data_IF_239691818554
#
_entry.id   IF_239691818554
#
_cell.length_a   1.000
_cell.length_b   1.000
_cell.length_c   1.000
_cell.angle_alpha   90.00
_cell.angle_beta   90.00
_cell.angle_gamma   90.00
#
_symmetry.space_group_name_H-M   'P 1'
#
loop_
_entity.id
_entity.type
_entity.pdbx_description
1 polymer ?
#
# COMPACT_ATOMS: atom_id res chain seq x y z
N UNK A 1 -1.90 14.34 -4.12
CA UNK A 1 -1.83 13.04 -5.24
C UNK A 1 -0.49 12.39 -4.43
N UNK A 2 -0.70 11.17 -5.01
CA UNK A 2 0.23 10.20 -4.75
C UNK A 2 1.68 10.59 -5.29
N UNK A 3 2.88 10.60 -4.30
CA UNK A 3 3.76 10.70 -5.03
C UNK A 3 5.03 9.89 -5.85
N UNK A 4 4.68 8.60 -5.79
CA UNK A 4 5.74 7.31 -6.08
C UNK A 4 4.49 6.73 -5.87
N UNK A 5 5.04 5.21 -7.15
CA UNK A 5 4.50 3.79 -7.26
C UNK A 5 5.94 3.18 -6.21
N UNK A 6 5.17 2.37 -5.43
CA UNK A 6 6.14 1.60 -4.92
C UNK A 6 6.25 0.26 -5.36
N UNK A 7 6.11 0.11 -6.23
CA UNK A 7 6.45 -1.77 -6.57
C UNK A 7 6.95 -1.43 -8.32
N UNK A 8 8.40 -1.30 -8.61
CA UNK A 8 8.31 -1.17 -10.15
C UNK A 8 10.02 -1.92 -9.81
N UNK A 9 9.93 -3.33 -10.94
CA UNK A 9 10.61 -3.89 -10.70
C UNK A 9 11.90 -3.61 -11.07
N UNK A 10 11.83 -2.92 -13.21
CA UNK A 10 12.48 -2.89 -13.48
C UNK A 10 13.89 -3.81 -13.68
N UNK A 11 15.14 -3.16 -13.88
CA UNK A 11 16.36 -3.83 -14.39
C UNK A 11 16.57 -5.21 -13.24
N UNK A 12 15.72 -5.01 -12.05
CA UNK A 12 15.53 -5.69 -10.65
C UNK A 12 15.36 -7.50 -11.09
N UNK A 13 16.27 -8.33 -10.34
CA UNK A 13 15.75 -9.62 -10.30
C UNK A 13 14.44 -10.09 -9.35
N UNK A 14 13.51 -10.77 -9.51
CA UNK A 14 12.06 -10.10 -9.02
C UNK A 14 12.32 -11.40 -7.75
N UNK A 15 13.61 -12.14 -7.62
CA UNK A 15 13.66 -13.06 -6.34
C UNK A 15 14.48 -12.41 -5.71
N UNK A 16 14.99 -11.05 -5.46
CA UNK A 16 15.33 -9.89 -4.50
C UNK A 16 14.18 -9.04 -4.32
N UNK A 17 12.93 -9.00 -4.92
CA UNK A 17 11.96 -8.59 -4.40
C UNK A 17 10.82 -9.11 -3.53
N UNK A 18 11.31 -10.56 -3.65
CA UNK A 18 10.54 -11.64 -2.84
C UNK A 18 11.47 -11.32 -1.52
N UNK A 19 12.85 -11.50 -1.47
CA UNK A 19 13.49 -11.63 -0.30
C UNK A 19 13.12 -10.34 0.20
N UNK A 20 12.76 -9.16 -0.54
CA UNK A 20 12.73 -7.92 0.77
C UNK A 20 11.43 -8.26 1.10
N UNK A 21 10.87 -8.41 0.60
CA UNK A 21 9.19 -8.48 1.04
C UNK A 21 9.24 -9.68 2.38
N UNK A 22 9.60 -10.38 2.13
CA UNK A 22 9.82 -11.73 3.21
C UNK A 22 10.68 -10.77 4.37
N UNK A 23 11.64 -10.60 3.97
CA UNK A 23 12.37 -10.02 5.33
C UNK A 23 11.51 -8.64 5.90
N UNK A 24 10.32 -7.83 5.41
CA UNK A 24 9.79 -6.05 5.50
C UNK A 24 9.10 -7.34 6.74
N UNK A 25 8.66 -8.29 6.30
CA UNK A 25 7.34 -9.13 6.96
C UNK A 25 7.89 -9.94 7.88
N UNK A 26 8.51 -10.19 8.13
CA UNK A 26 9.55 -11.07 9.32
C UNK A 26 9.11 -12.55 9.02
N UNK A 27 9.30 -12.85 7.35
CA UNK A 27 9.61 -14.03 7.20
C UNK A 27 8.44 -15.00 6.92
N UNK A 28 7.39 -14.86 7.00
CA UNK A 28 5.84 -15.37 7.50
C UNK A 28 5.35 -14.74 5.67
N UNK A 29 5.24 -15.00 4.84
CA UNK A 29 4.50 -14.74 3.32
C UNK A 29 4.40 -16.13 2.72
N UNK A 30 3.70 -15.71 1.52
CA UNK A 30 3.41 -16.45 0.58
C UNK A 30 4.27 -16.20 -0.93
N UNK A 31 5.48 -16.44 -0.87
CA UNK A 31 6.32 -16.45 -1.95
C UNK A 31 6.27 -16.54 -3.37
N UNK A 32 5.60 -17.35 -3.62
CA UNK A 32 4.72 -17.38 -4.57
C UNK A 32 3.75 -16.30 -5.36
N UNK A 33 2.76 -15.83 -4.34
CA UNK A 33 2.02 -14.79 -4.82
C UNK A 33 3.19 -13.46 -5.40
N UNK A 34 3.92 -13.37 -4.19
CA UNK A 34 4.70 -12.14 -4.39
C UNK A 34 5.46 -12.00 -5.36
N UNK A 35 6.22 -13.50 -6.13
CA UNK A 35 6.98 -13.56 -7.33
C UNK A 35 5.86 -13.47 -8.18
N UNK A 36 4.85 -13.93 -8.13
CA UNK A 36 3.66 -13.50 -9.43
C UNK A 36 3.50 -12.54 -9.49
N UNK A 37 2.93 -11.82 -8.87
CA UNK A 37 2.78 -10.14 -8.66
C UNK A 37 4.10 -9.43 -9.46
N UNK A 38 5.04 -9.93 -8.44
CA UNK A 38 6.45 -9.18 -9.25
C UNK A 38 6.94 -9.17 -10.77
N UNK A 39 6.59 -10.62 -11.21
CA UNK A 39 6.25 -10.56 -12.67
C UNK A 39 5.83 -9.85 -13.72
N UNK A 40 4.83 -9.24 -13.21
CA UNK A 40 3.45 -8.86 -13.79
C UNK A 40 3.32 -7.13 -13.81
N UNK A 41 3.86 -6.32 -12.36
CA UNK A 41 3.64 -5.22 -11.89
C UNK A 41 4.03 -4.11 -13.12
N UNK A 42 5.30 -4.58 -13.62
CA UNK A 42 5.68 -3.87 -14.70
C UNK A 42 4.97 -2.85 -15.96
N UNK A 43 4.04 -4.31 -16.24
CA UNK A 43 3.66 -4.44 -17.38
C UNK A 43 1.99 -3.44 -17.09
N UNK A 44 2.03 -3.29 -15.58
CA UNK A 44 0.86 -2.65 -15.32
C UNK A 44 0.82 -0.57 -15.19
N UNK A 45 2.65 -0.87 -14.44
CA UNK A 45 3.21 0.70 -14.46
C UNK A 45 3.31 1.07 -15.89
N UNK A 46 3.35 0.47 -17.19
CA UNK A 46 3.93 0.67 -18.48
C UNK A 46 2.37 1.45 -18.98
N UNK A 47 1.89 0.60 -18.78
CA UNK A 47 0.14 0.98 -19.11
C UNK A 47 -0.62 2.47 -18.57
N UNK A 48 0.10 2.75 -17.17
CA UNK A 48 -0.31 4.07 -16.30
C UNK A 48 0.58 4.85 -17.23
N UNK A 49 1.40 4.94 -17.49
CA UNK A 49 2.46 5.57 -18.32
C UNK A 49 2.04 6.23 -19.50
N UNK A 50 1.35 5.05 -20.49
CA UNK A 50 0.87 5.09 -21.85
C UNK A 50 -0.71 5.86 -21.61
N UNK A 51 -1.45 5.79 -20.62
CA UNK A 51 -2.87 6.38 -20.21
C UNK A 51 -2.35 7.92 -20.00
N UNK A 52 -0.68 8.00 -19.55
CA UNK A 52 -0.99 9.84 -19.14
C UNK A 52 -0.72 10.12 -17.77
N UNK A 53 -0.16 8.67 -17.01
CA UNK A 53 0.51 9.70 -15.52
C UNK A 53 1.92 9.79 -15.83
N UNK A 54 2.04 11.07 -15.66
CA UNK A 54 3.62 11.43 -15.75
C UNK A 54 4.58 10.74 -14.35
N UNK A 55 5.17 10.04 -15.14
CA UNK A 55 6.67 9.78 -14.82
C UNK A 55 8.03 10.44 -14.25
N UNK A 56 8.62 10.46 -13.45
CA UNK A 56 9.85 11.10 -13.11
C UNK A 56 11.12 10.14 -13.57
N UNK A 57 11.88 11.24 -14.34
CA UNK A 57 12.57 10.30 -15.44
C UNK A 57 14.14 11.24 -14.69
N UNK A 58 15.39 10.67 -15.49
CA UNK A 58 16.83 10.99 -15.31
C UNK A 58 17.42 11.35 -16.72
N UNK A 59 17.45 12.96 -16.65
CA UNK A 59 18.11 13.59 -18.31
C UNK A 59 19.25 12.29 -18.29
N UNK A 60 20.03 13.22 -19.12
CA UNK A 60 21.28 12.33 -20.19
C UNK A 60 22.10 12.82 -18.95
N UNK A 61 22.25 13.58 -17.79
CA UNK A 61 23.14 13.78 -17.56
C UNK A 61 22.85 12.97 -15.64
N UNK A 62 22.19 12.39 -15.51
CA UNK A 62 21.30 12.18 -14.14
C UNK A 62 20.39 12.82 -13.43
N UNK A 63 20.70 13.60 -13.84
CA UNK A 63 19.20 15.01 -13.21
C UNK A 63 18.09 14.58 -13.18
N UNK A 64 17.23 14.68 -12.19
CA UNK A 64 16.19 14.37 -11.99
C UNK A 64 15.04 15.65 -13.12
N UNK A 65 14.28 15.14 -14.10
CA UNK A 65 12.95 15.56 -14.57
C UNK A 65 11.73 14.90 -13.72
N UNK A 66 10.90 16.15 -13.42
CA UNK A 66 9.41 15.77 -13.10
C UNK A 66 8.72 15.25 -14.19
N UNK A 67 8.03 14.20 -13.67
CA UNK A 67 6.77 13.72 -15.02
C UNK A 67 6.31 14.86 -16.11
N UNK A 68 6.56 16.03 -15.84
CA UNK A 68 5.47 17.00 -17.50
C UNK A 68 6.59 17.37 -18.01
N UNK A 69 8.30 16.80 -17.88
CA UNK A 69 9.18 17.24 -18.69
C UNK A 69 9.09 16.60 -19.75
N UNK A 70 9.17 16.87 -21.04
CA UNK A 70 9.68 15.62 -22.40
C UNK A 70 11.29 14.69 -21.95
N UNK A 71 10.62 13.09 -22.12
CA UNK A 71 11.67 12.66 -21.43
C UNK A 71 11.31 11.29 -22.19
N UNK A 72 11.73 9.92 -22.68
CA UNK A 72 11.33 8.68 -23.07
C UNK A 72 10.74 8.30 -22.25
N UNK A 73 9.50 7.53 -23.06
CA UNK A 73 8.57 6.45 -21.97
C UNK A 73 9.48 5.52 -20.92
N UNK A 74 9.22 4.73 -19.88
CA UNK A 74 9.78 3.58 -19.37
C UNK A 74 9.98 2.44 -20.40
N UNK A 75 9.06 2.83 -21.79
CA UNK A 75 8.41 1.50 -22.35
C UNK A 75 10.09 1.88 -23.50
N UNK A 76 10.57 2.69 -23.63
CA UNK A 76 11.37 3.30 -24.80
C UNK A 76 12.50 3.49 -24.13
N UNK A 77 12.54 3.20 -22.89
CA UNK A 77 14.45 3.22 -22.22
C UNK A 77 14.06 4.24 -21.09
N UNK A 78 13.41 4.98 -20.89
CA UNK A 78 13.19 6.02 -20.05
C UNK A 78 13.84 5.86 -18.37
N UNK A 79 14.90 6.02 -17.92
CA UNK A 79 15.21 5.66 -17.25
C UNK A 79 14.09 6.38 -16.07
N UNK A 80 13.60 5.67 -14.73
CA UNK A 80 13.00 6.42 -14.02
C UNK A 80 13.60 6.87 -12.73
N UNK A 81 13.46 8.09 -12.31
CA UNK A 81 13.81 8.86 -10.84
C UNK A 81 13.47 7.82 -9.74
N UNK A 82 13.92 6.76 -9.03
CA UNK A 82 13.99 5.91 -7.98
C UNK A 82 14.13 6.89 -6.56
N UNK A 83 13.26 6.84 -5.57
CA UNK A 83 13.48 7.09 -4.32
C UNK A 83 14.02 5.86 -3.05
N UNK A 84 13.46 4.91 -3.52
CA UNK A 84 14.38 3.35 -3.07
C UNK A 84 14.68 2.36 -4.11
N UNK A 85 15.09 1.86 -3.94
CA UNK A 85 15.27 0.57 -4.54
C UNK A 85 14.17 0.10 -5.72
N UNK A 86 13.18 0.08 -5.01
CA UNK A 86 11.64 -0.75 -5.84
C UNK A 86 10.83 0.61 -6.12
N UNK A 87 10.55 1.50 -5.60
CA UNK A 87 9.80 3.09 -6.12
C UNK A 87 10.19 3.99 -7.06
N UNK A 88 9.24 4.44 -7.99
CA UNK A 88 9.28 5.58 -8.86
C UNK A 88 8.73 6.73 -8.29
N UNK A 89 9.13 7.52 -8.57
CA UNK A 89 8.66 9.07 -8.68
C UNK A 89 7.45 9.36 -10.19
N UNK A 90 6.30 9.88 -9.29
CA UNK A 90 5.71 10.40 -10.16
C UNK A 90 4.88 11.78 -10.05
N UNK A 91 3.63 12.05 -10.88
CA UNK A 91 3.18 13.40 -10.64
C UNK A 91 1.56 12.85 -10.41
N UNK A 92 1.62 12.10 -9.43
CA UNK A 92 0.16 11.07 -9.00
C UNK A 92 -1.05 11.90 -8.57
N UNK A 93 -1.17 13.16 -9.16
CA UNK A 93 -2.11 13.70 -8.15
C UNK A 93 -3.57 13.23 -8.98
N UNK A 94 -4.05 13.14 -10.36
CA UNK A 94 -5.17 12.68 -10.72
C UNK A 94 -4.59 10.77 -11.29
N UNK A 95 -3.98 10.25 -10.75
CA UNK A 95 -3.46 8.81 -10.34
C UNK A 95 -4.83 7.93 -10.45
N UNK A 96 -5.68 8.03 -9.78
CA UNK A 96 -6.53 7.06 -9.86
C UNK A 96 -7.75 7.81 -10.89
N UNK A 97 -7.76 9.24 -11.14
CA UNK A 97 -8.60 9.02 -12.72
C UNK A 97 -8.39 8.71 -14.05
N UNK A 98 -6.85 8.44 -14.01
CA UNK A 98 -6.10 7.99 -15.38
C UNK A 98 -6.36 6.56 -15.13
N UNK A 99 -6.35 5.84 -14.05
CA UNK A 99 -6.69 4.27 -14.18
C UNK A 99 -8.17 3.89 -14.33
N UNK A 100 -9.13 4.76 -13.92
CA UNK A 100 -10.35 4.51 -13.99
C UNK A 100 -10.87 5.00 -15.08
N UNK A 101 -10.69 6.23 -16.00
CA UNK A 101 -11.15 6.02 -17.42
C UNK A 101 -11.05 4.97 -18.39
N UNK A 102 -9.99 3.90 -18.67
CA UNK A 102 -9.96 3.04 -19.39
C UNK A 102 -10.49 1.80 -18.69
N UNK A 103 -10.70 1.73 -17.22
CA UNK A 103 -11.29 0.36 -16.44
C UNK A 103 -12.76 0.90 -17.50
N UNK A 104 -13.69 2.27 -17.25
CA UNK A 104 -14.32 2.82 -17.80
C UNK A 104 -15.06 2.48 -18.96
N UNK A 105 -13.56 2.86 -20.11
CA UNK A 105 -14.12 2.56 -21.65
C UNK A 105 -13.93 1.35 -21.63
N UNK A 106 -13.24 0.20 -21.10
CA UNK A 106 -13.49 -1.37 -21.17
C UNK A 106 -14.24 -1.90 -20.70
N UNK A 107 -15.20 -1.64 -19.83
CA UNK A 107 -15.92 -2.20 -19.65
C UNK A 107 -17.87 -1.87 -20.66
N UNK A 108 -17.31 -0.10 -20.13
CA UNK A 108 -18.81 -0.12 -20.59
C UNK A 108 -19.55 0.52 -19.33
N UNK A 109 -20.27 2.20 -19.66
CA UNK A 109 -21.12 2.93 -18.42
C UNK A 109 -22.17 2.24 -17.78
N UNK A 110 -22.69 1.14 -19.00
CA UNK A 110 -23.52 0.54 -18.63
C UNK A 110 -23.47 -0.84 -17.44
N UNK A 111 -22.43 -0.99 -17.54
CA UNK A 111 -21.54 -2.46 -16.64
C UNK A 111 -21.23 -1.76 -15.27
N UNK A 112 -21.06 -0.52 -15.12
CA UNK A 112 -21.01 0.09 -14.02
C UNK A 112 -21.62 0.93 -13.16
N UNK A 113 -21.95 -0.04 -11.66
CA UNK A 113 -23.08 0.55 -10.75
C UNK A 113 -22.47 1.17 -10.19
N UNK A 114 -22.45 2.57 -9.70
CA UNK A 114 -21.77 3.43 -8.46
C UNK A 114 -23.17 3.28 -7.31
N UNK A 115 -22.40 4.11 -5.77
CA UNK A 115 -23.62 4.43 -5.35
C UNK A 115 -24.23 3.51 -4.62
N UNK A 116 -23.51 1.66 -5.51
CA UNK A 116 -24.28 0.62 -4.07
C UNK A 116 -23.54 0.49 -3.52
N UNK A 117 -23.66 0.35 -1.81
CA UNK A 117 -23.06 -0.37 -1.08
C UNK A 117 -23.81 -2.35 -1.34
N UNK A 118 -22.11 -2.87 -0.79
CA UNK A 118 -22.56 -4.32 -0.83
C UNK A 118 -22.31 -4.76 0.35
N UNK A 119 -23.21 -5.33 0.53
CA UNK A 119 -23.43 -6.33 1.93
C UNK A 119 -23.55 -7.42 2.67
N UNK A 120 -23.57 -8.37 1.01
CA UNK A 120 -23.68 -9.72 1.47
C UNK A 120 -23.09 -10.61 0.14
N UNK A 121 -22.43 -11.44 0.66
CA UNK A 121 -22.58 -12.67 -0.72
C UNK A 121 -23.17 -13.73 -0.52
N UNK A 122 -23.73 -14.31 -1.60
CA UNK A 122 -24.73 -15.62 -1.86
C UNK A 122 -24.26 -16.80 -2.53
N UNK A 123 -23.61 -17.97 -1.70
CA UNK A 123 -23.73 -18.85 -1.79
C UNK A 123 -24.54 -19.58 -2.81
N UNK A 124 -24.84 -20.50 -3.38
CA UNK A 124 -25.26 -21.77 -4.53
C UNK A 124 -26.38 -22.60 -2.96
N UNK A 125 -27.26 -22.30 -4.14
CA UNK A 125 -28.30 -23.54 -3.01
C UNK A 125 -27.96 -24.74 -3.39
N UNK A 126 -27.67 -25.47 -4.29
CA UNK A 126 -27.77 -26.97 -4.65
C UNK A 126 -26.47 -27.20 -4.87
N UNK A 127 -25.43 -26.21 -4.99
CA UNK A 127 -23.54 -26.43 -4.85
C UNK A 127 -23.34 -26.08 -3.38
N UNK A 128 -22.29 -27.12 -2.83
CA UNK A 128 -21.84 -26.29 -1.35
C UNK A 128 -20.42 -25.67 -2.03
N UNK A 129 -20.25 -24.65 -1.23
CA UNK A 129 -19.04 -23.58 -0.92
C UNK A 129 -19.11 -23.28 -2.80
N UNK A 130 -20.08 -22.85 -3.45
CA UNK A 130 -19.93 -22.10 -4.84
C UNK A 130 -20.57 -20.65 -4.43
N UNK A 131 -19.89 -20.00 -4.83
CA UNK A 131 -20.65 -18.18 -5.28
C UNK A 131 -21.76 -18.36 -6.28
N UNK A 132 -22.92 -17.62 -5.67
CA UNK A 132 -24.26 -17.16 -6.68
C UNK A 132 -24.31 -15.53 -6.93
N UNK A 133 -23.72 -15.32 -6.06
CA UNK A 133 -24.31 -13.46 -6.56
C UNK A 133 -23.69 -12.93 -4.79
N UNK A 134 -24.90 -11.66 -4.94
CA UNK A 134 -24.41 -10.66 -3.89
C UNK A 134 -25.37 -9.70 -3.69
N UNK A 135 -25.80 -9.05 -2.73
CA UNK A 135 -26.78 -8.67 -2.28
C UNK A 135 -26.26 -6.48 -1.67
N UNK A 136 -26.73 -6.04 -2.26
CA UNK A 136 -26.62 -4.67 -2.02
C UNK A 136 -27.71 -3.59 -1.88
N UNK A 137 -27.57 -2.22 -1.57
CA UNK A 137 -28.94 -0.71 -1.71
C UNK A 137 -28.14 0.03 -2.22
N UNK A 138 -29.08 1.03 -2.35
CA UNK A 138 -28.68 2.21 -3.07
C UNK A 138 -28.55 3.14 -2.23
N UNK A 139 -27.57 3.48 -1.99
CA UNK A 139 -27.23 4.88 -1.31
C UNK A 139 -27.97 6.62 -1.64
N UNK A 140 -28.37 6.33 -3.07
CA UNK A 140 -29.38 7.21 -3.26
C UNK A 140 -30.86 7.35 -3.33
N UNK A 141 -31.17 6.21 -3.74
CA UNK A 141 -32.68 5.71 -3.82
C UNK A 141 -33.12 4.50 -2.62
N UNK A 142 -34.18 4.14 -2.29
CA UNK A 142 -34.78 2.63 -1.89
C UNK A 142 -34.55 1.66 -2.62
N UNK A 143 -33.63 1.32 -3.11
CA UNK A 143 -33.31 0.34 -4.02
C UNK A 143 -32.61 -0.51 -3.42
N UNK A 144 -33.09 -2.21 -3.32
CA UNK A 144 -32.38 -3.31 -2.80
C UNK A 144 -32.21 -3.84 -4.29
N UNK A 145 -30.81 -4.20 -4.62
CA UNK A 145 -29.60 -4.89 -5.11
C UNK A 145 -29.60 -6.14 -5.08
N UNK A 146 -29.89 -6.93 -6.01
CA UNK A 146 -30.00 -8.57 -6.01
C UNK A 146 -28.88 -9.28 -7.59
N UNK A 147 -27.86 -9.36 -7.28
CA UNK A 147 -26.36 -9.41 -8.37
C UNK A 147 -26.23 -11.42 -8.23
N UNK A 148 -26.72 -11.72 -9.55
CA UNK A 148 -26.48 -13.40 -9.47
C UNK A 148 -25.27 -13.22 -10.54
N UNK A 149 -24.15 -14.13 -10.11
CA UNK A 149 -22.97 -14.45 -10.90
C UNK A 149 -22.27 -15.51 -10.81
N UNK A 150 -21.61 -15.68 -11.62
CA UNK A 150 -20.74 -17.54 -12.11
C UNK A 150 -19.32 -17.28 -11.23
N UNK A 151 -19.03 -16.06 -11.45
CA UNK A 151 -17.37 -15.78 -10.23
C UNK A 151 -17.85 -14.11 -9.70
N UNK A 152 -17.33 -13.99 -9.05
CA UNK A 152 -16.63 -12.81 -7.86
C UNK A 152 -15.59 -12.34 -7.72
N UNK A 153 -15.63 -10.97 -7.72
CA UNK A 153 -14.32 -10.34 -6.77
C UNK A 153 -14.38 -9.45 -5.98
N UNK A 154 -13.79 -9.76 -4.74
CA UNK A 154 -14.37 -8.56 -3.99
C UNK A 154 -12.83 -8.00 -3.48
N UNK A 155 -12.91 -6.72 -4.55
CA UNK A 155 -11.87 -6.16 -3.49
C UNK A 155 -12.25 -4.65 -3.30
N UNK A 156 -12.60 -4.86 -1.81
CA UNK A 156 -13.26 -3.24 -1.30
C UNK A 156 -12.14 -2.92 -0.25
N UNK A 157 -10.84 -3.38 -0.48
CA UNK A 157 -9.75 -2.54 0.47
C UNK A 157 -9.75 -3.49 1.55
N UNK A 158 -8.78 -2.95 2.36
CA UNK A 158 -8.55 -3.30 4.21
C UNK A 158 -9.70 -2.60 4.93
N UNK A 159 -9.45 -2.58 6.32
CA UNK A 159 -9.98 -2.14 7.31
C UNK A 159 -9.21 -0.94 8.49
N UNK A 160 -10.14 -0.03 8.53
CA UNK A 160 -9.47 1.12 9.34
C UNK A 160 -10.94 1.41 10.43
N UNK A 161 -10.18 2.08 10.99
CA UNK A 161 -10.92 2.84 12.40
C UNK A 161 -11.83 1.77 13.39
N UNK A 162 -11.09 0.50 13.30
CA UNK A 162 -11.55 -0.79 14.26
C UNK A 162 -10.58 -0.70 15.23
N UNK A 163 -9.16 0.45 15.22
CA UNK A 163 -8.78 0.65 16.95
C UNK A 163 -9.19 1.93 17.05
N UNK A 164 -9.59 3.15 18.31
CA UNK A 164 -9.54 4.60 18.45
C UNK A 164 -8.36 5.29 18.05
N UNK A 165 -8.19 5.88 17.58
CA UNK A 165 -7.11 6.84 16.63
C UNK A 165 -6.50 7.71 17.79
N UNK A 166 -5.52 8.33 17.37
CA UNK A 166 -5.01 9.29 18.58
C UNK A 166 -6.07 10.70 18.63
N UNK A 167 -6.53 10.99 17.47
CA UNK A 167 -7.20 12.44 17.83
C UNK A 167 -8.57 11.60 17.60
N UNK A 168 -9.53 11.94 18.14
CA UNK A 168 -11.34 11.47 18.33
C UNK A 168 -12.25 12.39 18.43
N UNK A 169 -11.99 13.63 18.47
CA UNK A 169 -12.88 14.63 17.52
C UNK A 169 -13.12 14.37 16.17
N UNK A 170 -13.19 16.01 15.51
CA UNK A 170 -13.38 16.22 14.34
C UNK A 170 -11.98 15.39 13.59
N UNK A 171 -10.52 15.40 14.17
CA UNK A 171 -9.49 14.21 13.53
C UNK A 171 -9.78 12.84 13.72
N UNK A 172 -10.32 12.59 14.13
CA UNK A 172 -11.54 10.63 13.85
C UNK A 172 -11.33 10.65 12.27
N UNK A 173 -11.70 11.62 11.77
CA UNK A 173 -11.46 11.31 10.08
C UNK A 173 -10.37 11.34 8.98
N UNK A 174 -9.02 11.60 10.17
CA UNK A 174 -7.75 11.70 9.53
C UNK A 174 -6.61 10.40 9.84
N UNK A 175 -7.53 9.59 9.62
CA UNK A 175 -6.75 8.13 9.57
C UNK A 175 -5.42 8.07 8.31
N UNK A 176 -4.20 7.79 8.69
CA UNK A 176 -3.58 6.83 7.36
C UNK A 176 -3.50 6.89 6.23
N UNK A 177 -4.65 5.61 6.48
CA UNK A 177 -5.08 4.39 5.53
C UNK A 177 -6.46 5.05 5.46
N UNK A 178 -7.31 4.97 3.97
CA UNK A 178 -8.79 5.94 3.74
C UNK A 178 -9.95 5.25 4.83
N UNK A 179 -10.21 6.05 5.25
CA UNK A 179 -11.24 6.16 6.52
C UNK A 179 -12.64 5.31 5.90
N UNK A 180 -13.03 5.70 4.56
CA UNK A 180 -14.47 4.58 4.59
C UNK A 180 -13.92 3.22 4.29
N UNK A 181 -12.88 2.56 4.76
CA UNK A 181 -12.02 1.31 4.64
C UNK A 181 -12.77 0.44 5.78
N UNK A 182 -13.72 -0.51 5.30
CA UNK A 182 -14.64 -0.71 6.47
C UNK A 182 -14.39 -2.40 6.85
N UNK A 183 -13.76 -2.97 6.15
CA UNK A 183 -13.29 -4.21 6.42
C UNK A 183 -14.02 -5.46 5.36
N UNK A 184 -15.03 -4.77 4.51
CA UNK A 184 -16.22 -5.25 3.89
C UNK A 184 -15.21 -6.83 3.51
N UNK A 185 -14.46 -6.76 2.59
CA UNK A 185 -13.61 -7.40 1.72
C UNK A 185 -13.42 -8.59 2.92
N UNK A 186 -13.00 -8.58 4.15
CA UNK A 186 -13.05 -9.59 4.75
C UNK A 186 -13.97 -10.03 5.69
N UNK A 187 -14.60 -9.69 5.71
CA UNK A 187 -16.40 -10.08 6.70
C UNK A 187 -16.80 -10.71 5.76
N UNK A 188 -17.55 -10.17 4.78
CA UNK A 188 -18.21 -10.66 3.36
C UNK A 188 -17.40 -11.96 2.45
N UNK A 189 -16.57 -12.14 2.76
CA UNK A 189 -15.46 -13.69 2.46
C UNK A 189 -15.47 -14.38 3.56
N UNK A 190 -15.61 -14.11 4.30
CA UNK A 190 -15.43 -14.90 5.67
C UNK A 190 -16.79 -15.52 5.97
N UNK A 191 -17.60 -15.22 5.96
CA UNK A 191 -19.15 -15.19 6.34
C UNK A 191 -19.57 -16.21 5.05
N UNK A 192 -18.75 -16.58 4.42
CA UNK A 192 -19.64 -17.23 3.35
C UNK A 192 -18.61 -18.29 2.93
N UNK A 193 -17.53 -18.29 4.13
CA UNK A 193 -16.89 -19.41 4.77
C UNK A 193 -15.44 -19.71 3.71
N UNK A 194 -14.90 -18.17 2.97
CA UNK A 194 -13.30 -18.31 2.77
C UNK A 194 -11.93 -17.98 3.41
N UNK A 195 -11.34 -18.69 3.21
CA UNK A 195 -10.14 -18.93 4.38
C UNK A 195 -9.33 -17.89 4.35
N UNK A 196 -9.57 -17.26 5.66
CA UNK A 196 -8.87 -16.23 5.79
C UNK A 196 -7.32 -16.36 6.11
N UNK A 197 -6.43 -15.58 6.17
CA UNK A 197 -4.96 -16.09 6.37
C UNK A 197 -4.29 -14.41 7.01
N UNK A 198 -3.03 -14.57 8.00
CA UNK A 198 -2.35 -13.87 8.49
C UNK A 198 -3.43 -12.62 9.06
N UNK A 199 -4.58 -12.96 9.33
CA UNK A 199 -5.28 -12.10 9.84
C UNK A 199 -4.93 -11.17 11.41
N UNK A 200 -4.15 -11.68 12.04
CA UNK A 200 -2.77 -11.43 13.69
C UNK A 200 -2.27 -10.23 12.80
N UNK A 201 -1.86 -10.23 11.68
CA UNK A 201 -0.97 -9.27 11.20
C UNK A 201 -1.70 -7.69 10.47
N UNK A 202 -1.16 -6.91 11.21
CA UNK A 202 -1.62 -5.56 11.17
C UNK A 202 -0.28 -4.47 10.87
N UNK A 203 -0.79 -3.33 10.19
CA UNK A 203 -0.01 -2.14 9.77
C UNK A 203 -0.06 -1.02 10.51
N UNK A 204 1.05 -0.48 11.14
CA UNK A 204 1.28 0.47 12.44
C UNK A 204 2.47 1.74 11.63
N UNK A 205 1.77 2.85 10.85
CA UNK A 205 2.96 3.51 9.97
C UNK A 205 3.22 4.51 11.10
N UNK A 206 4.53 4.79 11.01
CA UNK A 206 5.36 5.82 11.79
C UNK A 206 5.22 7.16 10.64
N UNK A 207 4.63 8.50 10.59
CA UNK A 207 4.44 9.44 10.04
C UNK A 207 4.41 11.02 10.70
N UNK A 208 4.55 11.85 10.36
CA UNK A 208 3.90 12.80 10.87
C UNK A 208 3.36 12.92 11.85
N UNK A 209 3.07 13.55 12.99
CA UNK A 209 2.45 13.61 14.20
C UNK A 209 0.80 14.11 13.68
N UNK A 210 -0.39 13.73 13.76
CA UNK A 210 -1.66 14.22 13.54
C UNK A 210 -1.88 13.95 12.10
N UNK A 211 -1.09 14.75 10.92
CA UNK A 211 -1.23 14.94 9.70
C UNK A 211 -1.52 13.51 9.12
N UNK A 212 -0.41 12.95 9.60
CA UNK A 212 -0.04 11.31 8.89
C UNK A 212 0.70 11.69 7.44
N UNK A 213 1.52 12.76 7.25
CA UNK A 213 2.08 12.83 6.27
C UNK A 213 2.96 11.93 5.86
N UNK A 214 3.36 11.55 4.69
CA UNK A 214 4.74 10.60 4.00
C UNK A 214 6.24 11.00 4.74
N UNK A 215 6.92 10.07 5.03
CA UNK A 215 8.17 10.47 5.64
C UNK A 215 8.74 9.63 4.32
N UNK A 216 8.47 8.61 3.48
CA UNK A 216 9.41 8.24 2.78
C UNK A 216 10.89 8.79 2.11
N UNK A 217 10.18 10.01 1.39
CA UNK A 217 10.73 11.18 0.61
C UNK A 217 11.91 11.73 1.32
N UNK A 218 11.51 11.80 2.65
CA UNK A 218 12.21 12.21 3.76
C UNK A 218 13.21 11.90 4.15
N UNK A 219 13.25 10.61 3.99
CA UNK A 219 14.62 9.56 4.49
C UNK A 219 14.97 9.26 3.43
N UNK A 220 14.48 8.72 2.23
CA UNK A 220 15.10 8.74 1.24
C UNK A 220 15.74 9.53 -0.07
N UNK A 221 15.00 10.77 0.03
CA UNK A 221 15.36 11.28 -1.20
C UNK A 221 16.20 12.46 -0.16
N UNK A 222 15.66 13.48 0.62
CA UNK A 222 16.42 14.11 1.40
C UNK A 222 17.51 13.70 2.52
N UNK A 223 17.39 12.58 2.88
CA UNK A 223 18.83 12.04 4.06
C UNK A 223 18.05 12.80 4.72
N UNK A 224 16.90 12.97 5.44
CA UNK A 224 16.19 13.38 6.82
C UNK A 224 17.63 12.15 7.34
N UNK A 225 17.13 12.83 8.68
CA UNK A 225 17.29 12.16 10.43
C UNK A 225 16.75 11.70 11.16
N UNK A 226 16.38 11.08 11.95
CA UNK A 226 15.29 10.62 13.14
C UNK A 226 15.83 10.59 14.37
N UNK A 227 15.31 11.97 14.73
CA UNK A 227 15.85 12.45 16.35
C UNK A 227 15.32 12.28 17.47
N UNK A 228 15.20 11.98 18.70
CA UNK A 228 14.54 11.79 19.82
C UNK A 228 14.37 13.34 20.97
N UNK A 229 13.94 13.16 21.70
CA UNK A 229 13.73 14.73 22.13
C UNK A 229 14.40 15.61 23.07
N UNK A 230 16.06 14.46 23.37
CA UNK A 230 16.81 14.53 24.09
C UNK A 230 18.28 15.53 22.87
N UNK A 231 17.73 15.31 21.24
CA UNK A 231 18.43 15.89 20.31
C UNK A 231 19.59 14.78 20.03
N UNK A 232 19.25 13.65 19.88
CA UNK A 232 20.02 12.47 20.28
C UNK A 232 19.60 11.38 18.30
N UNK A 233 20.27 11.19 17.21
CA UNK A 233 20.45 10.31 16.22
C UNK A 233 19.82 8.91 16.78
N UNK A 234 19.12 8.32 17.30
CA UNK A 234 19.04 6.91 18.44
C UNK A 234 18.79 5.78 17.01
N UNK A 235 18.87 5.80 15.77
CA UNK A 235 19.05 5.13 14.71
C UNK A 235 20.55 4.73 14.50
N UNK A 236 20.64 3.95 14.91
CA UNK A 236 22.18 3.21 14.74
C UNK A 236 22.72 3.12 16.17
N UNK A 237 22.54 3.79 17.35
CA UNK A 237 22.90 3.46 18.24
C UNK A 237 23.51 2.28 19.02
N UNK A 238 24.49 1.81 19.73
CA UNK A 238 24.71 0.38 20.23
C UNK A 238 23.79 -0.19 20.77
N UNK A 239 22.98 0.52 21.48
CA UNK A 239 21.27 -0.13 22.13
C UNK A 239 20.37 -0.48 21.01
N UNK A 240 20.64 -0.10 20.07
CA UNK A 240 19.23 -0.55 18.94
C UNK A 240 19.87 -1.39 18.30
N UNK A 241 21.53 -1.38 18.18
CA UNK A 241 21.69 -2.18 17.69
C UNK A 241 21.99 -4.17 17.97
N UNK A 242 22.17 -3.83 19.68
CA UNK A 242 21.74 -4.79 20.80
C UNK A 242 20.15 -5.46 20.48
N UNK A 243 19.51 -4.17 20.61
CA UNK A 243 17.98 -4.66 20.36
C UNK A 243 17.56 -5.45 18.65
N UNK A 244 18.44 -5.05 18.19
CA UNK A 244 18.03 -5.45 16.59
C UNK A 244 18.77 -6.99 16.48
N UNK A 245 19.47 -7.85 17.21
CA UNK A 245 20.09 -8.76 17.21
C UNK A 245 18.90 -9.85 18.08
N UNK A 246 18.00 -9.21 18.60
CA UNK A 246 17.00 -10.47 19.28
C UNK A 246 15.78 -10.78 18.00
N UNK A 247 15.98 -9.69 16.51
CA UNK A 247 15.46 -10.20 15.55
C UNK A 247 16.18 -11.06 14.25
N UNK A 248 17.02 -11.51 14.57
CA UNK A 248 17.83 -12.51 13.72
C UNK A 248 17.12 -13.42 13.02
N UNK A 249 17.61 -13.72 11.91
CA UNK A 249 18.08 -13.00 10.96
C UNK A 249 17.77 -11.55 10.65
N UNK A 250 16.43 -11.21 10.82
CA UNK A 250 16.11 -10.03 9.69
C UNK A 250 16.29 -9.03 10.55
N UNK A 251 17.18 -8.36 11.63
CA UNK A 251 18.08 -7.50 12.33
C UNK A 251 19.04 -7.25 11.59
N UNK A 252 19.34 -7.82 10.88
CA UNK A 252 20.67 -7.86 9.89
C UNK A 252 19.82 -7.34 8.82
N UNK A 253 19.28 -7.23 8.45
CA UNK A 253 19.07 -6.58 7.26
C UNK A 253 19.42 -4.82 7.38
N UNK A 254 20.50 -4.92 5.95
CA UNK A 254 20.31 -3.76 5.69
C UNK A 254 19.64 -2.39 5.41
N UNK A 255 18.42 -2.99 5.31
CA UNK A 255 17.09 -2.19 5.82
C UNK A 255 16.62 -2.82 6.40
N UNK A 256 16.49 -2.40 8.22
CA UNK A 256 15.24 -2.90 8.89
C UNK A 256 14.24 -2.92 8.74
N UNK A 257 13.84 -4.36 9.18
CA UNK A 257 12.07 -4.26 8.76
C UNK A 257 11.40 -3.04 9.65
N UNK A 258 10.43 -2.84 8.98
CA UNK A 258 9.22 -1.63 9.23
C UNK A 258 8.98 -1.79 10.86
N UNK A 259 8.08 -3.10 11.01
CA UNK A 259 7.94 -3.59 12.36
C UNK A 259 9.08 -3.11 13.50
N UNK A 260 10.09 -3.87 13.24
CA UNK A 260 11.57 -3.35 14.19
C UNK A 260 11.57 -1.69 14.63
N UNK A 261 11.97 -1.75 13.13
CA UNK A 261 11.81 0.29 13.56
C UNK A 261 11.07 1.03 13.97
N UNK A 262 9.73 0.51 14.07
CA UNK A 262 8.56 1.33 15.17
C UNK A 262 8.88 0.86 16.33
N UNK A 263 9.38 -0.66 16.47
CA UNK A 263 9.75 -1.32 17.90
C UNK A 263 10.77 -0.27 18.59
N UNK A 264 11.36 0.19 18.06
CA UNK A 264 13.16 0.96 18.25
C UNK A 264 12.19 2.16 19.00
N UNK A 265 11.42 2.65 18.11
CA UNK A 265 11.00 3.97 18.51
C UNK A 265 9.99 4.56 19.27
N UNK A 266 9.18 2.70 19.82
CA UNK A 266 8.26 3.01 20.68
C UNK A 266 9.32 2.73 22.65
N UNK A 267 10.47 2.11 22.14
CA UNK A 267 11.32 2.16 23.09
C UNK A 267 11.84 3.55 23.67
N UNK A 268 12.33 4.21 23.16
CA UNK A 268 12.39 5.76 23.16
C UNK A 268 11.61 6.53 23.57
N UNK A 269 10.24 6.42 23.30
CA UNK A 269 8.36 6.54 23.99
C UNK A 269 8.56 6.04 25.48
N UNK A 270 8.52 5.28 25.80
CA UNK A 270 8.47 4.03 26.73
C UNK A 270 9.42 4.94 27.82
N UNK A 271 10.88 5.19 27.04
CA UNK A 271 12.18 5.86 28.50
C UNK A 271 11.87 7.04 28.54
N UNK A 272 10.50 7.92 28.00
CA UNK A 272 10.57 9.38 28.49
C UNK A 272 11.51 9.94 27.36
N UNK A 273 11.53 9.61 26.25
CA UNK A 273 12.77 10.19 25.40
C UNK A 273 12.18 10.73 24.30
N UNK A 274 10.47 11.22 24.24
CA UNK A 274 10.20 11.66 23.07
C UNK A 274 10.00 13.52 23.57
N UNK A 275 9.50 13.57 22.39
CA UNK A 275 8.85 13.25 21.32
C UNK A 275 9.87 13.22 19.66
N UNK A 276 9.80 12.06 19.01
CA UNK A 276 10.79 12.21 18.10
C UNK A 276 10.16 13.31 16.98
N UNK A 277 11.66 13.33 16.42
CA UNK A 277 11.16 14.39 15.51
C UNK A 277 12.26 13.68 13.96
#
# INVERSE_FOLDING_TARGET
>A
GLSAINTCIGDNKIENYVKMVRNDLMGVVREDLIYDLGRHVDDSVHLFEEWGLPVWKLDANGNNLDGAQPAPKLTEGGKPVRTGKWQIMINGESYKCIVAEPAKTALGDENIMERVFIVKLILDKNKANQIAGAVGFSTRENKVHVFRCKTALCACGGAVNTFRPRSTGEGKGRAWYPVWNAGSTYTMCAQVGATLTMMENRFTPARFKDGYGPVGAWFLLFKAKVQNGLGEFYANSDAVKGELEKFMPYGASAVTPTCPRNHLMLNELKAGRGPIY
#
